data_IF_601852823993
#
_entry.id   IF_601852823993
#
_cell.length_a   1.000
_cell.length_b   1.000
_cell.length_c   1.000
_cell.angle_alpha   90.00
_cell.angle_beta   90.00
_cell.angle_gamma   90.00
#
_symmetry.space_group_name_H-M   'P 1'
#
loop_
_entity.id
_entity.type
_entity.pdbx_description
1 polymer ?
#
# COMPACT_ATOMS: atom_id res chain seq x y z
N UNK A 1 6.19 13.31 -11.39
CA UNK A 1 5.67 12.56 -10.47
C UNK A 1 4.53 11.68 -10.72
N UNK A 2 4.37 10.49 -10.20
CA UNK A 2 2.99 9.78 -10.94
C UNK A 2 2.93 9.86 -9.13
N UNK A 3 0.94 9.42 -9.67
CA UNK A 3 0.09 8.97 -8.67
C UNK A 3 -0.36 7.63 -8.20
N UNK A 4 -0.18 6.98 -7.18
CA UNK A 4 -0.46 5.48 -7.10
C UNK A 4 -1.30 5.62 -5.51
N UNK A 5 -2.15 4.60 -5.75
CA UNK A 5 -2.49 4.18 -4.31
C UNK A 5 -2.48 2.84 -3.77
N UNK A 6 -2.13 2.87 -2.50
CA UNK A 6 -2.11 2.01 -1.77
C UNK A 6 -3.08 1.54 -0.69
N UNK A 7 -3.33 -0.19 -0.50
CA UNK A 7 -4.86 -0.27 -0.01
C UNK A 7 -4.58 -1.19 0.99
N UNK A 8 -4.40 -1.23 2.10
CA UNK A 8 -4.63 -2.64 3.06
C UNK A 8 -5.97 -2.84 3.46
N UNK A 9 -6.61 -3.93 2.79
CA UNK A 9 -8.07 -4.21 3.44
C UNK A 9 -7.82 -5.33 4.23
N UNK A 10 -9.07 -4.90 5.48
CA UNK A 10 -8.74 -5.69 6.78
C UNK A 10 -9.65 -6.67 7.11
N UNK A 11 -9.56 -7.94 7.49
CA UNK A 11 -10.41 -8.60 7.86
C UNK A 11 -9.73 -9.88 8.93
N UNK A 12 -10.85 -9.14 10.62
CA UNK A 12 -11.01 -10.42 11.38
C UNK A 12 -9.58 -10.42 12.13
N UNK A 13 -8.82 -8.99 12.83
CA UNK A 13 -7.63 -8.33 12.56
C UNK A 13 -6.28 -8.97 11.23
N UNK A 14 -6.52 -9.24 10.72
CA UNK A 14 -5.44 -9.29 9.70
C UNK A 14 -5.60 -8.36 8.35
N UNK A 15 -4.57 -8.06 7.65
CA UNK A 15 -4.49 -7.82 6.68
C UNK A 15 -4.27 -8.44 5.38
N UNK A 16 -4.60 -7.88 3.85
CA UNK A 16 -4.67 -8.46 2.88
C UNK A 16 -3.18 -8.20 2.04
N UNK A 17 -2.24 -8.54 2.18
CA UNK A 17 -1.02 -8.38 1.72
C UNK A 17 -1.02 -9.27 0.27
N UNK A 18 -0.01 -8.34 -0.80
CA UNK A 18 0.88 -9.31 -1.51
C UNK A 18 2.08 -9.15 -1.41
N UNK A 19 2.13 -10.56 -1.70
CA UNK A 19 3.54 -10.98 -1.63
C UNK A 19 4.27 -11.19 -3.06
N UNK A 20 5.06 -10.34 -3.46
CA UNK A 20 6.00 -9.97 -4.89
C UNK A 20 6.70 -11.38 -5.38
N UNK A 21 5.82 -12.43 -5.67
CA UNK A 21 7.25 -13.50 -5.99
C UNK A 21 7.18 -13.93 -7.51
N UNK A 22 5.97 -13.10 -8.28
CA UNK A 22 5.71 -13.81 -9.35
C UNK A 22 6.90 -12.99 -10.66
N UNK A 23 6.81 -12.18 -10.11
CA UNK A 23 7.61 -10.93 -11.04
C UNK A 23 8.97 -11.24 -10.52
N UNK A 24 9.98 -11.98 -11.42
CA UNK A 24 11.35 -11.25 -10.90
C UNK A 24 12.04 -10.49 -11.66
N UNK A 25 13.18 -9.88 -10.81
CA UNK A 25 13.71 -8.49 -11.09
C UNK A 25 12.44 -7.29 -10.61
N UNK A 26 11.25 -7.43 -9.79
CA UNK A 26 10.99 -6.55 -9.88
C UNK A 26 11.11 -5.61 -8.77
N UNK A 27 11.21 -4.20 -8.69
CA UNK A 27 11.92 -3.19 -7.50
C UNK A 27 11.41 -4.00 -5.99
N UNK A 28 9.51 -4.60 -5.80
CA UNK A 28 9.29 -5.05 -5.02
C UNK A 28 9.57 -6.69 -4.66
N UNK A 29 10.32 -7.84 -5.52
CA UNK A 29 10.22 -8.74 -5.00
C UNK A 29 10.65 -9.10 -3.48
N UNK A 30 10.02 -10.29 -3.36
CA UNK A 30 10.23 -10.73 -2.24
C UNK A 30 9.94 -9.97 -1.08
N UNK A 31 9.12 -8.81 -0.95
CA UNK A 31 8.48 -8.03 -0.27
C UNK A 31 7.10 -8.00 -0.31
N UNK A 32 6.47 -7.89 0.97
CA UNK A 32 4.85 -7.81 0.87
C UNK A 32 4.08 -6.32 1.14
N UNK A 33 3.42 -6.04 0.30
CA UNK A 33 3.00 -4.99 0.58
C UNK A 33 1.58 -4.89 0.21
N UNK A 34 0.87 -3.46 0.60
CA UNK A 34 -0.59 -3.47 0.68
C UNK A 34 -0.97 -3.77 -1.38
N UNK A 35 -2.23 -3.66 -1.46
CA UNK A 35 -2.93 -3.65 -3.03
C UNK A 35 -3.21 -2.07 -3.19
N UNK A 36 -2.51 -2.27 -4.79
CA UNK A 36 -2.84 -0.40 -5.39
C UNK A 36 -1.88 -0.58 -6.72
N UNK A 37 -2.11 0.43 -7.71
CA UNK A 37 -1.41 0.60 -8.44
C UNK A 37 -1.54 2.47 -8.69
N UNK A 38 -1.27 2.30 -10.51
CA UNK A 38 -1.07 3.62 -10.59
C UNK A 38 -2.60 4.42 -11.13
N UNK A 39 -2.82 5.40 -10.99
CA UNK A 39 -3.62 6.66 -10.78
C UNK A 39 -3.99 6.96 -12.53
N UNK A 40 -5.18 6.73 -12.91
CA UNK A 40 -4.93 6.84 -14.43
C UNK A 40 -5.82 7.63 -15.33
N UNK A 41 -5.73 8.51 -16.24
CA UNK A 41 -6.05 9.72 -16.55
C UNK A 41 -7.87 9.68 -16.78
N UNK A 42 -8.02 10.83 -16.18
CA UNK A 42 -8.88 11.52 -15.53
C UNK A 42 -9.86 10.17 -14.29
N UNK A 43 -8.63 9.89 -13.59
CA UNK A 43 -9.30 8.77 -11.95
C UNK A 43 -9.30 9.70 -11.17
N UNK A 44 -10.07 9.74 -10.14
CA UNK A 44 -9.89 9.66 -8.49
C UNK A 44 -8.70 8.76 -8.02
N UNK A 45 -8.08 9.49 -6.69
CA UNK A 45 -7.38 8.44 -6.14
C UNK A 45 -8.53 6.90 -5.82
N UNK A 46 -9.55 7.32 -5.14
CA UNK A 46 -10.59 6.37 -4.66
C UNK A 46 -11.27 5.73 -6.07
N UNK A 47 -11.50 6.02 -7.50
CA UNK A 47 -11.77 5.56 -8.42
C UNK A 47 -10.61 4.46 -8.94
N UNK A 48 -9.27 5.32 -8.60
CA UNK A 48 -8.44 4.22 -9.19
C UNK A 48 -8.04 3.06 -8.07
N UNK A 49 -8.18 3.36 -6.46
CA UNK A 49 -8.13 2.42 -5.14
C UNK A 49 -9.38 1.40 -5.71
N UNK A 50 -10.68 1.43 -6.21
CA UNK A 50 -11.97 0.54 -6.39
C UNK A 50 -11.79 -0.29 -7.52
N UNK A 51 -10.71 0.04 -8.90
CA UNK A 51 -10.39 -0.42 -9.97
C UNK A 51 -8.93 -1.38 -9.84
N UNK A 52 -8.47 -0.74 -8.85
CA UNK A 52 -7.31 -1.69 -8.62
C UNK A 52 -7.67 -2.98 -8.00
N UNK A 53 -8.39 -2.81 -6.74
CA UNK A 53 -8.40 -3.46 -5.94
C UNK A 53 -9.20 -4.83 -6.82
N UNK A 54 -10.22 -4.41 -7.52
CA UNK A 54 -11.05 -5.01 -8.41
C UNK A 54 -9.89 -6.16 -9.27
N UNK A 55 -9.11 -4.98 -9.84
CA UNK A 55 -8.71 -6.04 -10.73
C UNK A 55 -7.51 -7.09 -9.85
N UNK A 56 -6.69 -6.67 -8.87
CA UNK A 56 -5.73 -7.30 -8.35
C UNK A 56 -6.50 -8.44 -7.88
N UNK A 57 -7.52 -8.44 -6.60
CA UNK A 57 -7.93 -8.82 -5.81
C UNK A 57 -9.46 -9.74 -6.26
N UNK A 58 -9.72 -9.31 -6.71
CA UNK A 58 -11.97 -9.91 -7.76
C UNK A 58 -12.42 -9.06 -6.31
N UNK A 59 -12.09 -8.12 -5.40
CA UNK A 59 -12.68 -7.59 -4.34
C UNK A 59 -13.59 -6.52 -4.52
N UNK A 60 -14.36 -6.01 -4.49
CA UNK A 60 -15.27 -4.80 -4.91
C UNK A 60 -15.48 -4.27 -3.29
N UNK A 61 -14.61 -3.10 -3.09
CA UNK A 61 -14.87 -2.42 -1.64
C UNK A 61 -16.09 -1.27 -1.76
N UNK A 62 -16.23 -1.69 -0.62
CA UNK A 62 -18.00 -1.09 -0.11
C UNK A 62 -17.34 -0.10 1.05
N UNK A 63 -16.50 -0.20 1.84
CA UNK A 63 -16.29 0.86 2.70
C UNK A 63 -14.75 1.07 3.01
N UNK A 64 -14.06 2.21 2.86
CA UNK A 64 -13.29 2.66 3.24
C UNK A 64 -12.50 3.76 3.47
N UNK A 65 -11.14 4.51 3.89
CA UNK A 65 -10.80 5.03 4.13
C UNK A 65 -9.56 5.95 4.00
N UNK A 66 -9.78 6.96 3.63
CA UNK A 66 -8.15 7.60 3.25
C UNK A 66 -7.28 8.15 4.27
N UNK A 67 -6.09 7.47 4.17
CA UNK A 67 -5.63 7.76 6.06
C UNK A 67 -4.38 8.49 5.54
N UNK A 68 -4.04 8.85 4.47
CA UNK A 68 -2.70 9.81 4.14
C UNK A 68 -2.07 9.46 3.04
N UNK A 69 -0.91 10.54 2.88
CA UNK A 69 0.07 10.31 1.24
C UNK A 69 1.08 10.05 1.58
N UNK A 70 1.54 9.57 1.05
CA UNK A 70 3.34 9.65 1.10
C UNK A 70 3.99 10.33 -0.38
N UNK A 71 5.23 11.06 -0.55
CA UNK A 71 5.52 11.34 -1.49
C UNK A 71 7.53 11.03 -1.07
N UNK A 72 6.82 10.02 -1.88
CA UNK A 72 8.44 8.80 -1.90
C UNK A 72 9.24 8.84 -3.25
N UNK A 73 10.30 9.10 -2.89
CA UNK A 73 11.92 10.13 -3.63
C UNK A 73 12.90 9.22 -3.64
N UNK A 74 13.04 8.94 -4.75
CA UNK A 74 14.29 7.92 -4.72
C UNK A 74 15.45 8.48 -5.85
N UNK A 75 16.56 7.75 -5.78
CA UNK A 75 18.02 8.13 -6.75
C UNK A 75 17.45 7.17 -8.00
N UNK A 76 16.89 6.60 -8.20
CA UNK A 76 17.06 5.06 -9.03
C UNK A 76 15.52 5.30 -9.89
N UNK A 77 14.27 5.91 -9.25
CA UNK A 77 12.95 6.05 -10.33
C UNK A 77 12.61 7.08 -9.83
N UNK A 78 11.22 7.60 -10.84
CA UNK A 78 10.23 9.09 -10.82
C UNK A 78 9.78 8.91 -9.30
N UNK A 79 9.86 9.82 -8.92
CA UNK A 79 9.46 10.05 -7.78
C UNK A 79 8.16 9.94 -7.67
N UNK A 80 7.47 9.33 -6.48
CA UNK A 80 5.44 9.25 -6.52
C UNK A 80 4.89 9.67 -5.30
N UNK A 81 3.88 10.33 -5.85
CA UNK A 81 3.03 10.25 -4.33
C UNK A 81 1.47 8.98 -4.39
N UNK A 82 1.75 8.61 -3.31
CA UNK A 82 1.00 7.39 -3.08
C UNK A 82 -0.13 7.55 -1.88
N UNK A 83 -0.99 7.50 -2.46
CA UNK A 83 -2.34 7.62 -1.68
C UNK A 83 -2.85 6.39 -0.71
N UNK A 84 -2.42 6.65 0.31
CA UNK A 84 -2.73 4.98 1.31
C UNK A 84 -4.05 5.31 1.90
N UNK A 85 -4.97 4.05 2.12
CA UNK A 85 -6.40 3.38 2.27
C UNK A 85 -5.86 2.59 3.02
N UNK A 86 -7.33 2.45 4.01
CA UNK A 86 -7.59 0.99 4.91
C UNK A 86 -9.19 0.71 4.40
N UNK A 87 -9.30 -0.40 4.35
CA UNK A 87 -11.03 -0.62 4.08
C UNK A 87 -11.55 -1.82 4.66
N UNK A 88 -12.52 -1.77 5.14
CA UNK A 88 -12.82 -2.81 6.43
C UNK A 88 -14.34 -3.30 5.82
N UNK A 89 -14.45 -2.82 4.42
CA UNK A 89 -15.65 -3.59 3.61
C UNK A 89 -15.70 -3.72 2.45
N UNK A 90 -16.48 -5.41 1.83
CA UNK A 90 -15.80 -5.24 0.65
C UNK A 90 -17.35 -6.53 0.31
N UNK A 91 -16.94 -6.90 -0.44
CA UNK A 91 -18.18 -8.14 -1.51
C UNK A 91 -17.40 -9.01 -2.78
N UNK A 92 -17.45 -10.14 -2.55
CA UNK A 92 -16.97 -11.28 -3.94
C UNK A 92 -15.53 -12.09 -3.17
N UNK A 93 -15.21 -12.45 -3.90
CA UNK A 93 -14.39 -13.67 -3.50
C UNK A 93 -12.36 -13.12 -4.01
N UNK A 94 -11.64 -13.95 -3.30
CA UNK A 94 -10.42 -13.53 -3.60
C UNK A 94 -10.02 -14.35 -5.07
N UNK A 95 -9.59 -13.98 -6.11
CA UNK A 95 -9.07 -14.68 -7.37
C UNK A 95 -7.77 -14.32 -7.15
N UNK A 96 -7.01 -15.44 -8.05
CA UNK A 96 -5.53 -15.65 -8.31
C UNK A 96 -4.77 -13.92 -9.09
N UNK A 97 -3.75 -13.46 -8.24
CA UNK A 97 -3.35 -12.47 -8.85
C UNK A 97 -1.88 -12.72 -9.42
N UNK A 98 -1.82 -12.37 -11.07
CA UNK A 98 -0.76 -12.11 -11.52
C UNK A 98 0.47 -11.52 -11.05
N UNK A 99 0.48 -10.56 -10.60
CA UNK A 99 1.82 -10.00 -9.97
C UNK A 99 2.32 -10.72 -8.62
N UNK A 100 1.58 -11.85 -8.07
CA UNK A 100 2.61 -12.51 -6.87
C UNK A 100 1.03 -13.31 -6.26
N UNK A 101 1.26 -13.32 -4.93
CA UNK A 101 0.33 -14.20 -4.24
C UNK A 101 0.04 -13.20 -3.19
N UNK A 102 -1.74 -13.40 -2.88
CA UNK A 102 -2.50 -12.55 -1.89
C UNK A 102 -2.61 -13.49 -0.65
N UNK A 103 -2.37 -12.95 0.38
CA UNK A 103 -1.83 -13.57 1.69
C UNK A 103 -2.81 -12.58 2.99
N UNK A 104 -3.79 -13.59 3.66
CA UNK A 104 -4.23 -12.77 4.70
C UNK A 104 -2.98 -12.90 5.49
N UNK A 105 -2.69 -11.83 6.27
CA UNK A 105 -1.77 -11.67 7.80
C UNK A 105 -1.90 -10.97 8.83
N UNK A 106 -1.85 -12.04 10.00
CA UNK A 106 -2.45 -11.20 11.41
C UNK A 106 -1.67 -9.94 11.57
N UNK A 107 -2.00 -9.07 11.91
CA UNK A 107 -1.53 -7.56 12.38
C UNK A 107 -0.45 -7.50 13.16
N UNK A 108 -0.24 -8.81 14.15
CA UNK A 108 0.57 -8.91 14.97
C UNK A 108 1.76 -9.15 14.18
N UNK A 109 2.12 -9.84 13.24
CA UNK A 109 3.10 -10.03 12.52
C UNK A 109 3.48 -9.22 11.51
N UNK A 110 2.90 -8.39 10.67
CA UNK A 110 3.20 -6.98 9.90
C UNK A 110 3.82 -6.28 10.34
N UNK A 111 4.81 -6.19 11.19
CA UNK A 111 5.98 -5.33 11.74
C UNK A 111 7.36 -6.35 11.41
N UNK A 112 7.12 -7.85 11.58
CA UNK A 112 8.60 -9.03 11.29
C UNK A 112 8.40 -9.21 9.76
N UNK A 113 7.46 -8.54 8.58
CA UNK A 113 7.48 -8.93 7.34
C UNK A 113 8.39 -8.23 6.62
N UNK A 114 8.90 -9.01 5.78
CA UNK A 114 10.08 -8.36 4.35
C UNK A 114 9.00 -6.78 4.08
N UNK A 115 9.59 -5.81 4.60
CA UNK A 115 8.43 -4.35 3.89
C UNK A 115 10.36 -3.74 4.03
N UNK A 116 9.62 -2.42 2.75
CA UNK A 116 10.53 -1.26 2.55
C UNK A 116 10.63 -0.66 4.13
N UNK A 117 11.27 -0.03 4.52
CA UNK A 117 11.96 0.73 5.59
C UNK A 117 10.71 2.12 5.83
N UNK A 118 10.47 2.54 4.38
CA UNK A 118 9.87 3.59 4.34
C UNK A 118 8.14 3.02 4.93
N UNK A 119 7.93 1.83 4.46
CA UNK A 119 6.50 1.50 4.62
C UNK A 119 5.83 1.13 6.13
N UNK A 120 7.17 0.77 6.64
CA UNK A 120 6.86 0.57 8.26
C UNK A 120 6.92 1.76 9.05
N UNK A 121 7.03 2.59 8.21
CA UNK A 121 6.44 4.25 9.04
C UNK A 121 5.10 4.48 8.90
N UNK A 122 4.61 4.31 7.77
CA UNK A 122 2.86 4.52 7.69
C UNK A 122 2.18 3.64 8.03
N UNK A 123 2.71 2.28 8.38
CA UNK A 123 2.20 0.58 8.89
C UNK A 123 1.92 0.48 10.14
N UNK A 124 3.20 1.44 10.81
CA UNK A 124 3.34 1.14 12.41
C UNK A 124 1.92 2.42 13.08
N UNK A 125 1.72 3.68 12.19
CA UNK A 125 0.90 5.00 12.69
C UNK A 125 -0.42 3.61 11.86
N UNK A 126 -0.75 3.26 11.21
CA UNK A 126 -2.33 2.21 11.13
C UNK A 126 -2.11 1.29 11.89
N UNK A 127 -1.55 0.34 12.56
CA UNK A 127 -1.57 -0.31 13.37
C UNK A 127 -1.68 0.13 14.98
N UNK A 128 -1.09 0.92 14.79
CA UNK A 128 -1.02 1.46 16.70
C UNK A 128 -2.45 2.33 16.59
N UNK A 129 -3.06 2.37 15.58
CA UNK A 129 -4.52 3.59 15.91
C UNK A 129 -4.29 4.48 15.46
N UNK A 130 -3.47 5.04 14.97
CA UNK A 130 -3.20 6.72 14.45
C UNK A 130 -4.53 7.20 13.65
N UNK A 131 -5.39 7.88 13.85
CA UNK A 131 -6.69 8.37 13.08
C UNK A 131 -6.72 9.77 12.24
N UNK A 132 -5.59 10.66 12.81
CA UNK A 132 -5.40 11.66 12.05
C UNK A 132 -4.51 11.47 10.55
N UNK A 133 -4.74 12.53 9.91
CA UNK A 133 -4.26 12.04 8.33
C UNK A 133 -2.38 12.65 8.41
N UNK A 134 -1.87 11.44 8.01
CA UNK A 134 -0.50 11.98 7.62
C UNK A 134 -0.37 12.13 6.56
N UNK A 135 0.52 13.18 6.19
CA UNK A 135 1.49 13.49 5.01
C UNK A 135 3.16 13.09 4.90
N UNK A 136 3.94 12.25 4.80
CA UNK A 136 5.00 11.50 4.85
C UNK A 136 5.87 11.76 3.46
N UNK A 137 6.76 11.98 3.61
CA UNK A 137 8.35 12.42 2.68
C UNK A 137 8.95 11.30 3.06
N UNK A 138 9.54 10.34 2.12
CA UNK A 138 10.46 9.08 2.50
C UNK A 138 11.40 9.43 1.07
N UNK A 139 12.57 9.35 1.52
CA UNK A 139 13.66 9.63 0.49
C UNK A 139 14.66 8.23 0.35
N UNK A 140 14.71 7.93 -0.30
CA UNK A 140 15.47 6.47 -0.20
C UNK A 140 16.84 7.19 -1.83
N UNK A 141 17.94 6.48 -1.12
CA UNK A 141 19.59 6.14 -2.03
C UNK A 141 19.55 4.73 -1.89
N UNK A 142 19.18 4.31 -3.09
CA UNK A 142 19.12 2.44 -3.58
C UNK A 142 18.25 1.84 -2.74
N UNK A 143 18.07 0.87 -2.11
CA UNK A 143 17.34 0.43 -1.06
C UNK A 143 17.13 1.00 0.49
N UNK A 144 18.00 1.84 0.69
CA UNK A 144 18.35 1.98 1.96
C UNK A 144 17.13 3.84 2.02
N UNK A 145 16.56 3.66 3.08
CA UNK A 145 15.72 5.04 3.34
C UNK A 145 16.70 5.75 4.30
N UNK A 146 16.69 7.58 3.51
CA UNK A 146 17.98 8.10 4.59
C UNK A 146 17.14 9.39 4.64
N UNK A 147 16.07 9.98 4.22
CA UNK A 147 15.20 10.73 4.80
C UNK A 147 14.15 10.63 5.08
N UNK A 148 13.18 11.00 6.57
CA UNK A 148 12.17 10.63 6.92
C UNK A 148 11.44 12.44 7.05
N UNK A 149 10.28 12.68 6.80
CA UNK A 149 9.25 13.78 7.45
C UNK A 149 8.04 13.38 7.62
N UNK A 150 7.25 13.59 8.63
CA UNK A 150 5.96 13.33 8.94
C UNK A 150 5.57 14.81 9.34
N UNK A 151 4.02 14.95 8.44
CA UNK A 151 3.15 15.64 9.37
C UNK A 151 1.48 15.21 9.14
N UNK A 152 1.24 15.11 10.82
CA UNK A 152 0.10 15.06 11.29
C UNK A 152 -1.18 16.19 11.04
N UNK A 153 -2.65 15.93 10.44
CA UNK A 153 -3.42 16.78 10.32
C UNK A 153 -4.57 16.24 11.33
#
# INVERSE_FOLDING_TARGET
MTTTTLCYIENEGKYLMLHRVKKKNYINEGKLIGVGGHVEYQESPEECLVREVKEETGLTLTSYRFRGVVTFISDTCEAELMCVFTADGYTGELIECDEGELCWVDKTVVPELPTWEGDRVFLDMLLSGEERFFSLKLRYEGDKLVEKKTHLY
#
